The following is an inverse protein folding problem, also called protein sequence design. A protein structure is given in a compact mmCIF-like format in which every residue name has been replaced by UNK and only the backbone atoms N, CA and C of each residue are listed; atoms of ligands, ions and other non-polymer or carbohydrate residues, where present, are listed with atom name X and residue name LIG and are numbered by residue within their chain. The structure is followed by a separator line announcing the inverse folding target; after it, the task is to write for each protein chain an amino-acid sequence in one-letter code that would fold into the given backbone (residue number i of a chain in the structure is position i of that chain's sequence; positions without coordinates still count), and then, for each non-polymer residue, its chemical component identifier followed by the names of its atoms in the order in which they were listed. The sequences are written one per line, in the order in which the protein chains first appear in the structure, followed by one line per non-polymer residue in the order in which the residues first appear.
data_IF_276726584199
#
_entry.id   IF_276726584199
#
_cell.length_a   1.000
_cell.length_b   1.000
_cell.length_c   1.000
_cell.angle_alpha   90.00
_cell.angle_beta   90.00
_cell.angle_gamma   90.00
#
_symmetry.space_group_name_H-M   'P 1'
#
loop_
_entity.id
_entity.type
_entity.pdbx_description
1 polymer ?
#
# COMPACT_ATOMS: atom_id res chain seq x y z
N UNK A 1 3.78 -21.02 30.03
CA UNK A 1 3.18 -21.34 29.52
C UNK A 1 3.32 -21.34 27.72
N UNK A 2 3.93 -22.22 27.47
CA UNK A 2 4.97 -21.76 25.85
C UNK A 2 4.09 -22.48 25.04
N UNK A 3 3.43 -20.74 24.29
CA UNK A 3 2.19 -21.51 23.31
C UNK A 3 3.29 -21.70 21.93
N UNK A 4 3.58 -22.90 21.54
CA UNK A 4 4.21 -23.14 20.70
C UNK A 4 3.29 -23.33 19.43
N UNK A 5 3.53 -22.12 18.33
CA UNK A 5 2.28 -22.22 17.24
C UNK A 5 3.04 -23.03 16.69
N UNK A 6 2.37 -24.38 16.08
CA UNK A 6 2.96 -25.39 15.17
C UNK A 6 2.47 -24.82 13.44
N UNK A 7 1.52 -23.86 13.53
CA UNK A 7 1.41 -23.91 11.70
C UNK A 7 1.29 -22.79 11.42
N UNK A 8 1.82 -22.23 10.22
CA UNK A 8 2.21 -21.06 9.33
C UNK A 8 0.84 -19.49 9.43
N UNK A 9 -0.24 -20.18 9.76
CA UNK A 9 -0.98 -18.96 9.40
C UNK A 9 -1.51 -18.93 8.34
N UNK A 10 -1.43 -20.06 7.20
CA UNK A 10 -1.86 -19.85 6.37
C UNK A 10 -1.05 -18.99 5.45
N UNK A 11 0.03 -18.92 6.09
CA UNK A 11 1.12 -17.75 5.08
C UNK A 11 1.45 -18.46 3.99
N UNK A 12 2.49 -19.41 4.41
CA UNK A 12 3.03 -20.15 3.16
C UNK A 12 2.05 -20.32 2.05
N UNK A 13 1.08 -21.13 2.59
CA UNK A 13 -0.55 -21.27 1.06
C UNK A 13 -0.79 -19.89 0.26
N UNK A 14 -0.89 -18.85 0.71
CA UNK A 14 -0.51 -17.55 0.35
C UNK A 14 0.84 -17.35 -0.23
N UNK A 15 1.56 -17.23 -0.04
CA UNK A 15 2.64 -17.04 -0.50
C UNK A 15 2.90 -18.08 -1.50
N UNK A 16 3.15 -19.18 -1.78
CA UNK A 16 2.76 -20.33 -3.10
C UNK A 16 2.06 -19.97 -3.80
N UNK A 17 0.46 -19.39 -3.44
CA UNK A 17 -0.43 -18.62 -4.21
C UNK A 17 0.25 -17.40 -5.07
N UNK A 18 0.29 -16.27 -4.46
CA UNK A 18 0.53 -15.37 -5.03
C UNK A 18 2.04 -15.38 -5.79
N UNK A 19 2.89 -16.46 -5.33
CA UNK A 19 4.13 -16.76 -6.01
C UNK A 19 3.36 -17.80 -7.91
N UNK A 20 2.67 -18.13 -7.70
CA UNK A 20 2.33 -19.14 -8.79
C UNK A 20 1.26 -18.57 -10.17
N UNK A 21 0.62 -17.08 -8.80
CA UNK A 21 0.31 -16.39 -10.24
C UNK A 21 1.26 -15.15 -10.58
N UNK A 22 2.11 -14.79 -9.95
CA UNK A 22 3.31 -14.07 -10.98
C UNK A 22 3.60 -14.94 -11.79
N UNK A 23 4.31 -15.78 -11.62
CA UNK A 23 4.87 -16.78 -12.96
C UNK A 23 3.85 -16.38 -13.83
N UNK A 24 3.07 -16.51 -13.58
CA UNK A 24 1.92 -16.59 -15.49
C UNK A 24 1.57 -14.82 -15.46
N UNK A 25 2.24 -14.17 -15.07
CA UNK A 25 2.21 -12.24 -15.25
C UNK A 25 3.64 -11.58 -14.57
N UNK A 26 4.69 -12.06 -15.08
CA UNK A 26 6.35 -11.63 -14.40
C UNK A 26 6.45 -10.15 -14.64
N UNK A 27 5.29 -9.51 -15.87
CA UNK A 27 5.89 -8.79 -16.16
C UNK A 27 4.86 -7.07 -15.61
N UNK A 28 3.68 -7.75 -16.02
CA UNK A 28 2.51 -6.81 -15.65
C UNK A 28 1.51 -6.70 -14.15
N UNK A 29 2.19 -7.90 -14.04
CA UNK A 29 1.61 -9.10 -12.97
C UNK A 29 0.01 -8.78 -12.67
N UNK A 30 -1.03 -9.13 -11.52
CA UNK A 30 -2.09 -9.25 -11.58
C UNK A 30 -3.12 -8.37 -11.48
N UNK A 31 -2.38 -7.16 -11.44
CA UNK A 31 -3.28 -5.94 -11.01
C UNK A 31 -3.61 -5.51 -9.86
N UNK A 32 -3.76 -4.47 -9.10
CA UNK A 32 -4.21 -3.72 -8.08
C UNK A 32 -4.97 -4.41 -7.02
N UNK A 33 -4.80 -4.39 -6.31
CA UNK A 33 -6.40 -5.16 -5.00
C UNK A 33 -6.64 -6.49 -5.71
N UNK A 34 -5.94 -7.86 -6.28
CA UNK A 34 -6.26 -8.85 -7.25
C UNK A 34 -7.13 -9.77 -6.03
N UNK A 35 -5.99 -9.64 -4.99
CA UNK A 35 -6.73 -10.71 -3.67
C UNK A 35 -7.83 -10.04 -3.20
N UNK A 36 -8.34 -9.40 -3.31
CA UNK A 36 -9.45 -8.75 -2.65
C UNK A 36 -10.82 -8.92 -3.53
N UNK A 37 -10.50 -9.02 -4.48
CA UNK A 37 -11.70 -9.08 -5.38
C UNK A 37 -11.56 -10.68 -5.98
N UNK A 38 -10.82 -11.33 -5.54
CA UNK A 38 -11.06 -13.26 -5.73
C UNK A 38 -11.66 -13.67 -4.33
N UNK A 39 -12.57 -14.50 -4.34
CA UNK A 39 -13.09 -15.32 -3.00
C UNK A 39 -12.42 -16.58 -2.62
N UNK A 40 -10.87 -16.36 -2.16
CA UNK A 40 -10.27 -17.36 -2.08
C UNK A 40 -10.15 -17.49 -0.59
N UNK A 41 -10.05 -19.03 -0.41
CA UNK A 41 -10.38 -19.77 0.76
C UNK A 41 -9.21 -19.22 2.09
N UNK A 42 -8.26 -19.31 1.80
CA UNK A 42 -7.07 -18.81 2.37
C UNK A 42 -6.91 -17.60 3.17
N UNK A 43 -7.63 -16.24 2.46
CA UNK A 43 -7.43 -14.65 3.42
C UNK A 43 -7.74 -14.06 1.55
N UNK A 44 -7.85 -12.88 1.90
CA UNK A 44 -7.95 -11.89 0.80
C UNK A 44 -7.49 -10.72 0.92
N UNK A 45 -6.74 -10.54 1.85
CA UNK A 45 -4.88 -10.07 1.57
C UNK A 45 -3.57 -10.44 2.15
N UNK A 46 -2.64 -10.01 1.69
CA UNK A 46 -1.38 -10.56 1.92
C UNK A 46 -0.48 -9.73 2.68
N UNK A 47 -0.23 -10.31 3.79
CA UNK A 47 0.72 -9.62 5.05
C UNK A 47 2.34 -9.43 4.62
N UNK A 48 2.60 -9.25 3.85
CA UNK A 48 3.32 -9.01 3.32
C UNK A 48 3.39 -7.73 1.85
N UNK A 49 3.91 -6.78 2.24
CA UNK A 49 3.95 -5.43 0.98
C UNK A 49 4.77 -6.01 0.18
N UNK A 50 6.07 -6.43 0.25
CA UNK A 50 7.24 -6.84 -1.06
C UNK A 50 6.55 -8.20 -2.20
N UNK A 51 6.16 -8.67 -1.31
CA UNK A 51 5.37 -9.69 -2.22
C UNK A 51 4.55 -8.91 -2.84
N UNK A 52 3.47 -8.40 -2.58
CA UNK A 52 2.00 -7.82 -2.74
C UNK A 52 2.40 -6.54 -4.05
N UNK A 53 3.69 -6.15 -3.76
CA UNK A 53 4.01 -4.96 -4.63
C UNK A 53 4.55 -6.26 -6.39
N UNK A 54 5.47 -7.08 -5.88
CA UNK A 54 5.79 -8.07 -6.84
C UNK A 54 4.61 -8.45 -7.42
N UNK A 55 3.96 -9.18 -6.74
CA UNK A 55 2.76 -10.32 -7.35
C UNK A 55 1.89 -9.20 -8.23
N UNK A 56 0.95 -7.93 -7.62
CA UNK A 56 0.29 -7.30 -7.95
C UNK A 56 0.74 -6.08 -9.46
N UNK A 57 1.68 -6.12 -9.44
CA UNK A 57 2.64 -4.92 -10.50
C UNK A 57 3.78 -5.73 -11.22
N UNK A 58 3.78 -6.84 -10.95
CA UNK A 58 5.28 -7.44 -11.97
C UNK A 58 6.74 -6.73 -11.54
N UNK A 59 7.10 -6.04 -12.93
CA UNK A 59 8.73 -6.08 -12.77
C UNK A 59 8.37 -4.60 -12.33
N UNK A 60 7.59 -3.71 -12.21
CA UNK A 60 7.19 -2.52 -11.48
C UNK A 60 7.17 -2.46 -10.53
N UNK A 61 6.65 -3.69 -9.79
CA UNK A 61 6.48 -3.66 -8.47
C UNK A 61 8.04 -4.00 -7.77
N UNK A 62 8.80 -4.86 -8.59
CA UNK A 62 10.01 -5.61 -8.46
C UNK A 62 11.11 -3.55 -8.36
N UNK A 63 11.24 -3.48 -9.62
CA UNK A 63 11.76 -2.11 -10.23
C UNK A 63 11.64 -1.17 -8.57
N UNK A 64 10.60 -1.11 -7.95
CA UNK A 64 9.56 0.09 -6.98
C UNK A 64 10.97 -0.67 -6.06
N UNK A 65 10.82 -2.03 -5.68
CA UNK A 65 11.30 -2.59 -4.16
C UNK A 65 13.07 -2.15 -3.99
N UNK A 66 13.22 -2.92 -5.51
CA UNK A 66 14.85 -1.92 -6.18
C UNK A 66 15.21 -1.01 -5.41
N UNK A 67 14.70 0.07 -6.09
CA UNK A 67 14.79 1.39 -5.66
C UNK A 67 14.41 1.95 -4.53
N UNK A 68 13.38 1.59 -3.50
CA UNK A 68 13.53 1.56 -2.54
C UNK A 68 14.81 1.42 -1.14
N UNK A 69 14.99 0.26 -1.90
CA UNK A 69 16.54 -0.41 -1.09
C UNK A 69 17.54 0.64 -1.30
N UNK A 70 17.66 1.21 -2.49
CA UNK A 70 18.70 2.08 -2.48
C UNK A 70 18.92 3.31 -2.05
N UNK A 71 17.22 3.79 -1.97
CA UNK A 71 16.86 5.13 -0.65
C UNK A 71 17.19 4.87 0.88
N UNK A 72 16.99 3.41 1.57
CA UNK A 72 16.89 2.94 2.57
C UNK A 72 18.61 3.14 2.72
N UNK A 73 19.47 2.34 1.91
CA UNK A 73 21.20 2.36 2.05
C UNK A 73 21.59 3.84 1.84
N UNK A 74 21.01 4.53 1.21
CA UNK A 74 21.47 6.23 1.22
C UNK A 74 20.93 6.43 2.87
N UNK A 75 19.96 6.58 3.32
CA UNK A 75 19.61 6.49 4.59
C UNK A 75 20.28 6.16 5.47
N UNK A 76 20.43 4.87 5.69
CA UNK A 76 21.04 4.50 6.76
C UNK A 76 22.79 4.76 6.78
N UNK A 77 23.19 4.87 5.73
CA UNK A 77 24.92 5.70 5.60
C UNK A 77 24.85 7.24 5.73
N UNK A 78 23.69 7.64 5.80
CA UNK A 78 23.91 8.93 6.04
C UNK A 78 23.74 9.28 7.88
N UNK A 79 24.69 9.77 8.52
CA UNK A 79 25.25 10.00 9.76
C UNK A 79 24.69 11.43 10.46
N UNK A 80 23.81 12.32 9.54
CA UNK A 80 22.75 12.99 10.07
C UNK A 80 21.45 12.72 10.96
N UNK A 81 20.97 11.58 10.14
CA UNK A 81 19.86 11.06 10.37
C UNK A 81 20.34 10.24 11.96
N UNK A 82 19.35 10.39 12.70
CA UNK A 82 19.30 9.89 14.34
C UNK A 82 18.93 8.75 14.15
N UNK A 83 19.32 7.65 14.94
CA UNK A 83 19.71 6.14 15.26
C UNK A 83 18.39 6.03 15.51
N UNK A 84 17.73 6.35 16.12
CA UNK A 84 15.92 6.36 16.34
C UNK A 84 14.98 6.37 15.33
N UNK A 85 15.37 7.18 14.54
CA UNK A 85 14.83 7.29 13.54
C UNK A 85 14.60 5.96 12.18
N UNK A 86 16.21 5.53 11.97
CA UNK A 86 16.41 4.98 11.38
C UNK A 86 16.41 3.03 12.16
N UNK A 87 16.26 2.98 13.55
CA UNK A 87 15.70 1.83 14.25
C UNK A 87 13.70 1.74 14.10
N UNK A 88 13.10 3.27 13.81
CA UNK A 88 11.80 2.76 13.33
C UNK A 88 11.46 2.61 11.92
N UNK A 89 12.14 3.40 11.79
CA UNK A 89 12.13 2.56 9.94
C UNK A 89 12.21 1.38 9.96
N UNK A 90 12.98 0.39 10.22
CA UNK A 90 13.29 -0.74 10.32
C UNK A 90 12.24 -1.39 10.43
N UNK A 91 11.65 -0.57 12.01
CA UNK A 91 10.30 -1.30 12.72
C UNK A 91 9.02 -1.20 11.61
N UNK A 92 8.93 -0.99 10.74
CA UNK A 92 8.19 -0.21 9.70
C UNK A 92 8.49 -1.16 8.86
N UNK A 93 9.43 -1.63 7.95
CA UNK A 93 9.99 -2.48 7.09
C UNK A 93 10.15 -3.84 7.28
N UNK A 94 10.00 -3.86 9.12
CA UNK A 94 9.54 -5.52 9.24
C UNK A 94 8.06 -5.74 9.34
N UNK A 95 7.20 -4.82 10.14
CA UNK A 95 5.81 -5.01 10.13
C UNK A 95 5.13 -5.10 8.94
N UNK A 96 6.25 -4.39 8.01
CA UNK A 96 5.18 -4.51 6.27
C UNK A 96 5.53 -5.79 5.89
N UNK A 97 6.49 -6.90 6.35
CA UNK A 97 6.72 -8.37 6.24
C UNK A 97 5.61 -9.20 6.68
N UNK A 98 4.95 -8.75 7.77
CA UNK A 98 4.34 -9.55 8.81
C UNK A 98 2.81 -9.31 8.83
N UNK A 99 2.43 -8.05 9.05
CA UNK A 99 1.70 -7.54 9.12
C UNK A 99 0.61 -6.99 8.35
N UNK A 100 -0.71 -6.40 8.66
CA UNK A 100 -1.80 -6.29 7.92
C UNK A 100 -1.93 -4.25 7.59
N UNK A 101 -0.62 -3.69 8.74
CA UNK A 101 -0.47 -2.22 8.77
C UNK A 101 -0.50 -1.41 7.39
N UNK A 102 -0.09 -2.77 6.30
CA UNK A 102 0.35 -1.84 5.09
C UNK A 102 -0.50 -2.15 4.33
N UNK A 103 -1.62 -2.38 4.92
CA UNK A 103 -3.18 -2.98 4.11
C UNK A 103 -4.12 -1.33 4.72
N UNK A 104 -4.15 -1.28 5.42
CA UNK A 104 -5.27 -0.43 6.22
C UNK A 104 -4.52 1.30 5.58
N UNK A 105 -5.65 2.38 5.31
CA UNK A 105 -5.75 3.15 5.27
C UNK A 105 -4.41 4.27 5.99
N UNK A 106 -5.16 4.19 7.37
CA UNK A 106 -4.63 4.83 8.44
C UNK A 106 -2.99 4.73 8.93
N UNK A 107 -3.20 3.36 9.25
CA UNK A 107 -1.32 2.55 9.46
C UNK A 107 -1.05 2.91 8.35
N UNK A 108 -1.04 2.87 6.82
CA UNK A 108 -0.02 3.30 5.51
C UNK A 108 0.43 4.60 5.38
N UNK A 109 -0.63 5.76 5.94
CA UNK A 109 0.00 7.31 6.26
C UNK A 109 0.64 7.37 7.21
N UNK A 110 0.20 6.76 8.18
CA UNK A 110 1.17 6.85 9.46
C UNK A 110 2.49 6.38 9.31
N UNK A 111 2.75 5.09 8.90
CA UNK A 111 3.79 5.08 7.85
C UNK A 111 4.66 5.59 7.13
N UNK A 112 3.54 6.07 5.90
CA UNK A 112 4.59 6.96 4.93
C UNK A 112 4.82 8.50 5.37
N UNK A 113 4.22 8.77 6.48
CA UNK A 113 4.57 10.11 6.68
C UNK A 113 5.76 10.28 7.88
N UNK A 114 6.22 8.64 8.57
CA UNK A 114 7.01 8.67 9.77
C UNK A 114 8.43 8.57 8.81
N UNK A 115 8.16 7.64 7.56
CA UNK A 115 9.23 7.57 6.75
C UNK A 115 10.01 8.77 5.75
N UNK A 116 9.12 9.57 5.48
CA UNK A 116 9.14 10.66 4.73
C UNK A 116 9.44 11.83 6.15
N UNK A 117 9.49 11.91 7.15
CA UNK A 117 9.79 12.44 8.32
C UNK A 117 11.40 12.07 8.64
N UNK A 118 11.65 11.36 8.48
CA UNK A 118 12.94 10.44 8.69
C UNK A 118 13.68 10.49 7.25
N UNK A 119 13.04 10.48 6.30
CA UNK A 119 14.27 11.17 4.67
C UNK A 119 14.01 12.44 4.46
N UNK A 120 13.54 13.25 5.50
CA UNK A 120 13.16 14.82 6.04
C UNK A 120 14.72 15.57 6.67
N UNK A 121 15.09 14.52 7.71
CA UNK A 121 16.42 14.59 7.99
C UNK A 121 17.93 14.37 7.34
N UNK A 122 17.72 13.84 6.19
CA UNK A 122 18.69 13.18 5.29
C UNK A 122 19.59 14.72 4.93
N UNK A 123 21.16 14.62 4.61
CA UNK A 123 21.90 15.86 4.17
C UNK A 123 21.73 15.46 3.02
N UNK A 124 21.48 16.00 1.97
CA UNK A 124 21.14 15.75 0.30
C UNK A 124 22.39 16.72 0.30
N UNK A 125 23.36 15.35 0.03
CA UNK A 125 24.44 16.00 -1.03
C UNK A 125 24.46 16.54 -2.48
N UNK A 126 24.69 18.02 -2.49
CA UNK A 126 24.31 18.98 -3.18
C UNK A 126 23.10 19.63 -3.59
N UNK A 127 22.86 20.37 -3.38
CA UNK A 127 21.75 21.86 -3.95
C UNK A 127 20.92 21.07 -4.88
N UNK A 128 19.58 20.90 -4.46
CA UNK A 128 18.53 20.86 -5.46
C UNK A 128 18.89 21.59 -7.18
N UNK A 129 19.66 21.03 -8.18
CA UNK A 129 19.73 21.67 -9.33
C UNK A 129 18.24 21.67 -10.19
N UNK A 130 17.01 21.36 -9.08
CA UNK A 130 15.72 21.90 -9.66
C UNK A 130 15.40 22.65 -9.56
N UNK A 131 15.08 23.05 -10.40
CA UNK A 131 14.38 25.13 -10.05
C UNK A 131 13.06 24.74 -8.83
N UNK A 132 12.75 25.78 -8.26
CA UNK A 132 11.95 25.91 -7.54
C UNK A 132 10.22 25.71 -8.11
N UNK A 133 10.53 26.26 -9.74
CA UNK A 133 9.13 26.38 -10.53
C UNK A 133 9.02 25.12 -10.55
N UNK A 134 9.58 24.21 -11.22
CA UNK A 134 9.27 23.12 -11.75
C UNK A 134 8.89 21.91 -10.71
N UNK A 135 9.52 21.99 -9.51
CA UNK A 135 8.86 21.39 -8.13
C UNK A 135 7.51 21.42 -7.86
N UNK A 136 7.06 23.07 -8.15
CA UNK A 136 5.86 23.08 -7.56
C UNK A 136 4.91 23.14 -9.21
N UNK A 137 5.49 23.00 -9.84
CA UNK A 137 4.58 22.10 -11.24
C UNK A 137 4.10 20.76 -10.57
N UNK A 138 5.40 19.68 -10.35
CA UNK A 138 4.77 18.46 -10.25
C UNK A 138 4.31 18.43 -9.19
N UNK A 139 4.26 19.20 -7.76
CA UNK A 139 3.09 18.89 -7.10
C UNK A 139 1.63 19.48 -7.62
N UNK A 140 1.70 20.05 -8.28
CA UNK A 140 0.20 20.73 -8.82
C UNK A 140 0.08 19.89 -9.76
N UNK A 141 0.60 19.11 -10.71
CA UNK A 141 0.19 18.24 -11.36
C UNK A 141 -0.17 16.97 -10.51
N UNK A 142 0.55 16.52 -9.38
CA UNK A 142 -0.02 15.60 -8.76
C UNK A 142 -1.30 15.67 -7.92
N UNK A 143 -1.52 16.90 -7.40
CA UNK A 143 -2.71 17.74 -6.84
C UNK A 143 -4.03 17.50 -7.85
N UNK A 144 -3.51 17.59 -8.92
CA UNK A 144 -5.17 17.51 -10.40
C UNK A 144 -5.10 16.26 -10.62
N UNK A 145 -3.74 15.16 -10.94
CA UNK A 145 -4.12 14.13 -11.17
C UNK A 145 -4.97 12.84 -9.76
N UNK A 146 -4.35 13.69 -8.36
CA UNK A 146 -5.25 13.16 -7.36
C UNK A 146 -6.46 13.58 -7.35
N UNK A 147 -6.96 15.05 -7.58
CA UNK A 147 -8.34 15.35 -7.47
C UNK A 147 -8.95 14.72 -8.95
N UNK A 148 -8.19 14.36 -9.65
CA UNK A 148 -9.44 13.63 -10.53
C UNK A 148 -9.37 11.74 -10.35
N UNK A 149 -8.30 11.41 -10.04
CA UNK A 149 -8.53 10.04 -9.36
C UNK A 149 -9.83 10.01 -8.57
N UNK A 150 -9.84 10.92 -7.60
CA UNK A 150 -11.11 10.84 -6.69
C UNK A 150 -12.40 11.27 -6.65
N UNK A 151 -12.25 12.46 -8.01
CA UNK A 151 -13.56 11.96 -8.93
C UNK A 151 -14.04 11.40 -9.34
N UNK A 152 -13.08 10.75 -10.17
CA UNK A 152 -13.62 9.38 -11.02
C UNK A 152 -14.08 8.32 -10.34
N UNK A 153 -13.78 8.16 -8.87
CA UNK A 153 -13.73 6.85 -8.19
C UNK A 153 -14.88 7.17 -7.21
N UNK A 154 -14.66 8.64 -6.60
CA UNK A 154 -15.75 8.80 -4.97
C UNK A 154 -16.64 9.91 -5.74
N UNK A 155 -16.52 10.51 -7.23
CA UNK A 155 -17.54 11.14 -7.60
C UNK A 155 -19.22 11.26 -7.31
N UNK A 156 -19.05 9.79 -7.41
CA UNK A 156 -20.82 9.67 -7.61
C UNK A 156 -20.87 9.50 -6.02
N UNK A 157 -20.13 9.07 -5.42
CA UNK A 157 -20.48 8.85 -3.69
C UNK A 157 -20.76 9.86 -3.07
N UNK A 158 -19.86 11.36 -3.06
CA UNK A 158 -19.58 12.29 -2.95
C UNK A 158 -20.96 13.15 -3.08
N UNK A 159 -21.95 12.68 -4.44
CA UNK A 159 -23.11 13.59 -5.34
C UNK A 159 -23.95 12.61 -4.26
N UNK A 160 -23.91 11.00 -4.05
CA UNK A 160 -24.75 10.35 -3.63
C UNK A 160 -25.94 11.08 -2.72
N UNK A 161 -27.12 11.29 -2.77
CA UNK A 161 -27.99 11.87 -1.23
C UNK A 161 -28.85 10.39 -1.08
N UNK A 162 -28.99 10.24 -0.13
CA UNK A 162 -29.75 8.96 0.39
C UNK A 162 -29.26 7.94 0.04
N UNK A 163 -28.04 7.38 0.07
CA UNK A 163 -27.78 6.46 -0.22
C UNK A 163 -26.73 5.66 0.90
N UNK A 164 -26.79 4.16 0.36
CA UNK A 164 -25.80 3.08 1.85
C UNK A 164 -24.94 2.38 0.54
N UNK A 165 -23.92 2.10 2.15
CA UNK A 165 -23.29 0.56 1.50
C UNK A 165 -24.50 -0.41 1.20
N UNK A 166 -24.16 -1.18 -0.32
CA UNK A 166 -24.88 -2.21 0.33
C UNK A 166 -23.63 -3.59 -0.10
N UNK A 167 -23.48 -4.07 0.84
CA UNK A 167 -22.85 -5.59 0.71
C UNK A 167 -23.30 -6.53 1.76
N UNK A 168 -23.24 -7.64 1.57
CA UNK A 168 -24.15 -8.78 2.46
C UNK A 168 -23.37 -9.06 3.81
N UNK A 169 -22.50 -8.24 4.58
CA UNK A 169 -21.93 -7.99 5.59
C UNK A 169 -21.39 -7.24 5.91
N UNK A 170 -21.94 -5.91 6.49
CA UNK A 170 -21.76 -4.86 7.28
C UNK A 170 -19.87 -4.78 7.76
N UNK A 171 -19.02 -5.25 7.48
CA UNK A 171 -17.31 -5.03 7.48
C UNK A 171 -17.20 -4.17 6.77
N UNK A 172 -16.19 -2.61 7.29
CA UNK A 172 -15.95 -2.44 6.80
C UNK A 172 -15.31 -2.27 5.16
N UNK A 173 -15.76 -1.97 4.31
CA UNK A 173 -14.45 -2.78 2.61
C UNK A 173 -13.52 -2.79 2.63
N UNK A 174 -12.58 -2.85 3.41
CA UNK A 174 -11.39 -2.72 3.31
C UNK A 174 -11.06 -4.37 3.96
N UNK A 175 -11.90 -5.04 4.75
CA UNK A 175 -12.08 -6.19 4.99
C UNK A 175 -12.54 -7.67 4.71
N UNK A 176 -13.54 -7.33 3.78
CA UNK A 176 -14.22 -8.41 2.75
C UNK A 176 -14.08 -7.93 1.13
N UNK A 177 -14.52 -6.62 1.02
CA UNK A 177 -13.97 -6.78 -0.83
C UNK A 177 -12.81 -5.80 -1.17
N UNK A 178 -12.00 -4.93 -0.43
CA UNK A 178 -10.96 -3.93 -1.01
C UNK A 178 -11.45 -3.21 -2.39
N UNK A 179 -12.56 -3.11 -2.54
CA UNK A 179 -13.12 -2.29 -3.26
C UNK A 179 -14.36 -1.33 -2.40
N UNK A 180 -14.22 0.00 -2.76
CA UNK A 180 -15.08 1.04 -2.70
C UNK A 180 -16.13 0.28 -3.82
N UNK A 181 -16.95 -0.47 -3.44
CA UNK A 181 -18.31 -0.86 -4.35
C UNK A 181 -19.27 0.89 -3.95
N UNK A 182 -19.45 1.61 -4.66
CA UNK A 182 -20.38 2.61 -4.96
C UNK A 182 -21.33 2.77 -4.31
N UNK A 183 -21.88 3.69 -3.81
CA UNK A 183 -22.86 4.40 -2.95
C UNK A 183 -24.11 3.73 -4.01
N UNK A 184 -25.47 3.03 -3.27
CA UNK A 184 -26.35 2.78 -3.68
C UNK A 184 -27.15 3.34 -3.34
N UNK A 185 -28.39 3.87 -3.70
CA UNK A 185 -29.63 5.25 -3.36
C UNK A 185 -30.30 3.85 -2.18
N UNK A 186 -30.77 4.47 -1.07
CA UNK A 186 -31.06 3.33 0.28
C UNK A 186 -32.28 2.69 -0.59
N UNK A 187 -33.03 3.51 -1.52
CA UNK A 187 -34.15 2.65 -2.21
C UNK A 187 -34.04 0.89 -2.45
N UNK A 188 -32.79 0.70 -2.69
CA UNK A 188 -32.20 -0.23 -3.93
C UNK A 188 -31.48 -1.34 -2.98
N UNK A 189 -31.45 -0.75 -1.58
CA UNK A 189 -30.79 -1.97 -0.39
C UNK A 189 -32.19 -2.46 0.41
N UNK A 190 -32.23 -3.61 -0.22
CA UNK A 190 -33.44 -4.43 0.37
C UNK A 190 -33.39 -4.99 1.93
#
# INVERSE_FOLDING_TARGET
MTVIRAGTSLRAEMWKFVFEQWKQHPFTGVGGGYLSKIQYAYGRHIHNLYLRLIFEWGIIGLIFCIWMLTQLIGLFKDKTVSLILKVGVIAVLVDAMFSGSMVYPASQIACVLFIAFTFSHRELTSSSQYSFRSTKILIALWGVLFLYITIMYLGQDLNCWNCGSYGGRMAPNFWFYGGAEHLVPTSKIP
#
